data_IF_699644917132
#
_entry.id   IF_699644917132
#
_cell.length_a   1.000
_cell.length_b   1.000
_cell.length_c   1.000
_cell.angle_alpha   90.00
_cell.angle_beta   90.00
_cell.angle_gamma   90.00
#
_symmetry.space_group_name_H-M   'P 1'
#
loop_
_entity.id
_entity.type
_entity.pdbx_description
1 polymer ?
#
# COMPACT_ATOMS: atom_id res chain seq x y z
N UNK A 1 20.65 -31.75 -19.96
CA UNK A 1 19.96 -31.44 -21.42
C UNK A 1 20.12 -29.95 -21.70
N UNK A 2 20.96 -29.42 -22.41
CA UNK A 2 21.02 -27.96 -22.61
C UNK A 2 19.54 -27.81 -23.07
N UNK A 3 18.84 -26.50 -22.58
CA UNK A 3 17.47 -25.86 -23.06
C UNK A 3 18.33 -24.92 -24.56
N UNK A 4 18.01 -25.48 -25.77
CA UNK A 4 18.73 -24.85 -26.79
C UNK A 4 17.16 -23.99 -27.30
N UNK A 5 17.20 -22.96 -27.43
CA UNK A 5 16.23 -21.99 -27.61
C UNK A 5 15.20 -22.62 -28.69
N UNK A 6 14.05 -22.17 -28.91
CA UNK A 6 13.15 -23.36 -29.60
C UNK A 6 12.93 -23.06 -31.12
N UNK A 7 13.52 -22.08 -31.66
CA UNK A 7 14.11 -21.29 -33.04
C UNK A 7 15.31 -21.94 -33.38
N UNK A 8 16.22 -22.59 -32.71
CA UNK A 8 17.17 -23.02 -33.25
C UNK A 8 17.24 -23.91 -33.98
N UNK A 9 17.31 -24.11 -35.67
CA UNK A 9 17.46 -25.61 -35.99
C UNK A 9 18.92 -26.11 -36.31
N UNK A 10 18.54 -27.35 -36.60
CA UNK A 10 19.76 -28.32 -36.33
C UNK A 10 20.97 -27.29 -37.90
N UNK A 11 20.46 -27.35 -38.78
CA UNK A 11 21.14 -26.45 -39.97
C UNK A 11 21.95 -25.28 -39.87
N UNK A 12 21.06 -24.06 -38.18
CA UNK A 12 21.99 -22.95 -37.81
C UNK A 12 23.11 -23.57 -37.15
N UNK A 13 22.90 -24.61 -36.17
CA UNK A 13 23.90 -25.32 -35.82
C UNK A 13 25.07 -25.74 -36.15
N UNK A 14 25.02 -26.89 -37.55
CA UNK A 14 25.90 -27.13 -38.54
C UNK A 14 26.42 -25.44 -39.00
N UNK A 15 25.58 -24.69 -39.58
CA UNK A 15 26.38 -22.97 -39.52
C UNK A 15 27.11 -22.65 -38.58
N UNK A 16 26.62 -22.42 -37.52
CA UNK A 16 27.88 -22.03 -36.36
C UNK A 16 29.01 -22.84 -35.82
N UNK A 17 29.34 -24.26 -36.02
CA UNK A 17 30.00 -25.02 -35.72
C UNK A 17 31.30 -24.99 -37.42
N UNK A 18 30.04 -24.30 -38.35
CA UNK A 18 31.31 -24.46 -39.47
C UNK A 18 31.90 -22.91 -39.37
N UNK A 19 31.05 -21.70 -39.05
CA UNK A 19 31.42 -20.63 -38.74
C UNK A 19 33.24 -20.44 -37.56
N UNK A 20 33.03 -21.34 -36.31
CA UNK A 20 33.96 -21.37 -35.35
C UNK A 20 35.32 -22.17 -36.21
N UNK A 21 35.00 -23.57 -37.10
CA UNK A 21 36.04 -24.05 -37.68
C UNK A 21 36.72 -22.99 -38.63
N UNK A 22 36.21 -22.32 -39.39
CA UNK A 22 36.67 -20.98 -40.24
C UNK A 22 37.53 -20.14 -39.45
N UNK A 23 37.21 -19.56 -38.43
CA UNK A 23 37.65 -18.60 -37.23
C UNK A 23 38.74 -19.28 -36.76
N UNK A 24 39.18 -21.04 -36.45
CA UNK A 24 40.04 -21.51 -35.96
C UNK A 24 40.88 -21.57 -37.22
N UNK A 25 40.88 -21.62 -38.46
CA UNK A 25 41.85 -21.73 -39.57
C UNK A 25 41.93 -20.58 -39.55
N UNK A 26 41.74 -19.18 -40.02
CA UNK A 26 42.00 -18.06 -39.76
C UNK A 26 42.68 -17.65 -38.85
N UNK A 27 42.57 -18.02 -37.62
CA UNK A 27 43.35 -17.79 -36.19
C UNK A 27 45.09 -18.42 -36.55
N UNK A 28 44.47 -19.81 -37.11
CA UNK A 28 45.99 -20.18 -37.36
C UNK A 28 46.95 -19.25 -38.32
N UNK A 29 46.31 -18.87 -39.25
CA UNK A 29 46.90 -18.38 -40.67
C UNK A 29 46.33 -17.09 -40.65
N UNK A 30 47.09 -16.65 -39.66
CA UNK A 30 47.00 -14.72 -39.62
C UNK A 30 47.16 -13.94 -41.30
N UNK A 31 48.08 -14.39 -41.45
CA UNK A 31 48.19 -13.63 -42.98
C UNK A 31 47.69 -13.47 -44.70
N UNK A 32 46.42 -14.96 -44.27
CA UNK A 32 45.97 -15.34 -45.42
C UNK A 32 44.93 -14.53 -45.19
N UNK A 33 45.29 -13.64 -46.29
CA UNK A 33 44.08 -12.42 -47.04
C UNK A 33 42.64 -13.45 -46.90
N UNK A 34 42.88 -14.29 -47.82
CA UNK A 34 41.78 -15.20 -48.67
C UNK A 34 41.35 -15.69 -47.31
N UNK A 35 41.59 -16.32 -46.98
CA UNK A 35 40.81 -17.40 -45.70
C UNK A 35 40.04 -16.20 -44.65
N UNK A 36 40.96 -15.04 -44.30
CA UNK A 36 40.10 -13.86 -43.74
C UNK A 36 38.73 -13.11 -44.12
N UNK A 37 39.04 -13.18 -45.45
CA UNK A 37 37.61 -12.71 -46.33
C UNK A 37 36.80 -13.89 -46.49
N UNK A 38 37.19 -15.38 -46.50
CA UNK A 38 36.32 -16.33 -47.10
C UNK A 38 35.47 -16.02 -45.07
N UNK A 39 36.46 -16.61 -43.91
CA UNK A 39 35.74 -15.77 -42.40
C UNK A 39 34.46 -14.85 -42.56
N UNK A 40 35.17 -13.48 -42.77
CA UNK A 40 34.08 -12.30 -42.62
C UNK A 40 32.73 -12.79 -43.22
N UNK A 41 33.42 -13.09 -44.40
CA UNK A 41 31.69 -12.99 -45.84
C UNK A 41 30.78 -14.39 -44.95
N UNK A 42 31.18 -15.51 -44.56
CA UNK A 42 30.67 -16.45 -44.01
C UNK A 42 29.83 -16.23 -42.31
N UNK A 43 30.75 -15.60 -41.69
CA UNK A 43 30.15 -14.78 -40.68
C UNK A 43 29.41 -13.81 -40.52
N UNK A 44 29.48 -12.75 -41.53
CA UNK A 44 28.02 -11.80 -41.81
C UNK A 44 26.75 -12.94 -42.56
N UNK A 45 26.94 -13.50 -43.13
CA UNK A 45 25.46 -14.82 -43.85
C UNK A 45 25.50 -15.61 -42.55
N UNK A 46 26.01 -16.06 -41.56
CA UNK A 46 25.53 -16.91 -40.39
C UNK A 46 24.69 -15.82 -39.96
N UNK A 47 25.64 -14.90 -39.55
CA UNK A 47 24.76 -13.40 -38.42
C UNK A 47 23.24 -13.31 -39.02
N UNK A 48 23.12 -13.17 -40.34
CA UNK A 48 21.92 -12.76 -41.25
C UNK A 48 20.91 -13.84 -41.09
N UNK A 49 21.35 -15.04 -41.62
CA UNK A 49 20.92 -16.38 -40.91
C UNK A 49 20.16 -16.29 -39.72
N UNK A 50 20.66 -16.01 -38.33
CA UNK A 50 20.73 -15.60 -37.20
C UNK A 50 19.43 -15.23 -36.62
N UNK A 51 19.64 -13.86 -37.49
CA UNK A 51 18.51 -12.46 -37.20
C UNK A 51 17.76 -12.79 -37.79
N UNK A 52 17.41 -13.03 -39.08
CA UNK A 52 16.16 -13.73 -39.76
C UNK A 52 14.94 -15.03 -39.03
N UNK A 53 15.71 -15.87 -38.63
CA UNK A 53 15.09 -16.62 -37.85
C UNK A 53 15.11 -16.08 -36.60
N UNK A 54 15.54 -15.50 -36.02
CA UNK A 54 15.01 -14.89 -34.30
C UNK A 54 13.52 -14.09 -34.78
N UNK A 55 13.60 -13.00 -35.38
CA UNK A 55 12.87 -12.40 -35.96
C UNK A 55 11.36 -13.26 -37.21
N UNK A 56 11.85 -13.89 -37.46
CA UNK A 56 10.67 -14.79 -37.99
C UNK A 56 9.71 -15.89 -36.53
N UNK A 57 10.58 -16.35 -35.92
CA UNK A 57 9.95 -16.61 -34.74
C UNK A 57 9.47 -15.71 -34.22
N UNK A 58 9.93 -14.50 -33.43
CA UNK A 58 9.47 -13.48 -32.59
C UNK A 58 7.80 -12.95 -33.32
N UNK A 59 7.88 -13.04 -34.45
CA UNK A 59 6.77 -12.22 -35.74
C UNK A 59 5.86 -13.60 -35.58
N UNK A 60 5.90 -15.16 -35.57
CA UNK A 60 5.02 -15.96 -35.23
C UNK A 60 4.34 -15.66 -33.88
N UNK A 61 5.40 -15.58 -32.71
CA UNK A 61 4.61 -15.89 -31.24
C UNK A 61 3.82 -14.35 -31.37
N UNK A 62 4.27 -12.95 -31.89
CA UNK A 62 3.02 -11.88 -32.10
C UNK A 62 1.96 -12.09 -32.56
N UNK A 63 1.91 -12.48 -33.48
CA UNK A 63 0.93 -13.12 -34.72
C UNK A 63 -0.07 -14.01 -33.89
N UNK A 64 0.26 -15.23 -33.19
CA UNK A 64 -0.29 -15.95 -32.45
C UNK A 64 -1.34 -15.47 -31.28
N UNK A 65 -0.72 -14.77 -30.72
CA UNK A 65 -1.34 -13.64 -29.52
C UNK A 65 -2.10 -12.47 -30.01
N UNK A 66 -2.34 -12.08 -31.02
CA UNK A 66 -2.97 -10.71 -31.84
C UNK A 66 -4.10 -10.38 -30.84
N UNK A 67 -4.77 -11.27 -30.75
CA UNK A 67 -6.64 -11.18 -30.06
C UNK A 67 -6.32 -11.25 -28.90
N UNK A 68 -5.26 -11.61 -27.56
CA UNK A 68 -5.20 -11.16 -26.42
C UNK A 68 -3.63 -10.18 -26.17
N UNK A 69 -4.87 -9.08 -25.91
CA UNK A 69 -3.58 -8.10 -25.22
C UNK A 69 -2.66 -8.30 -24.41
N UNK A 70 -2.92 -9.19 -23.62
CA UNK A 70 -2.15 -9.29 -21.99
C UNK A 70 -0.79 -10.21 -22.22
N UNK A 71 -1.40 -11.47 -23.16
CA UNK A 71 -0.44 -12.33 -23.71
C UNK A 71 0.77 -11.82 -24.63
N UNK A 72 0.21 -10.91 -25.36
CA UNK A 72 1.03 -9.98 -26.31
C UNK A 72 1.73 -9.22 -25.99
N UNK A 73 1.64 -8.08 -24.84
CA UNK A 73 2.20 -7.41 -23.82
C UNK A 73 3.04 -8.49 -23.14
N UNK A 74 2.79 -9.80 -22.48
CA UNK A 74 3.77 -10.61 -21.71
C UNK A 74 5.06 -11.01 -22.60
N UNK A 75 4.39 -11.12 -24.20
CA UNK A 75 5.70 -12.03 -25.19
C UNK A 75 6.72 -10.75 -25.30
N UNK A 76 6.19 -9.48 -24.92
CA UNK A 76 7.16 -8.51 -26.18
C UNK A 76 8.01 -7.94 -24.86
N UNK A 77 7.23 -8.15 -23.89
CA UNK A 77 8.28 -8.11 -22.53
C UNK A 77 9.55 -9.47 -22.79
N UNK A 78 9.06 -10.65 -22.53
CA UNK A 78 9.76 -11.69 -23.13
C UNK A 78 10.76 -11.37 -24.46
N UNK A 79 10.54 -10.94 -25.29
CA UNK A 79 11.66 -10.22 -26.48
C UNK A 79 12.70 -9.86 -26.03
N UNK A 80 12.45 -8.20 -25.43
CA UNK A 80 12.26 -7.13 -24.64
C UNK A 80 13.80 -7.45 -23.66
N UNK A 81 13.45 -8.40 -22.97
CA UNK A 81 14.44 -8.65 -22.21
C UNK A 81 14.21 -8.36 -20.76
N UNK A 82 12.85 -7.20 -20.42
CA UNK A 82 12.56 -6.27 -19.92
C UNK A 82 12.53 -7.07 -18.09
N UNK A 83 13.08 -6.85 -17.41
CA UNK A 83 13.02 -6.92 -16.00
C UNK A 83 11.92 -7.26 -15.07
N UNK A 84 11.42 -8.40 -15.06
CA UNK A 84 10.01 -8.62 -14.53
C UNK A 84 10.48 -8.23 -13.04
N UNK A 85 9.35 -7.20 -12.54
CA UNK A 85 9.57 -6.91 -11.53
C UNK A 85 8.74 -8.02 -10.56
N UNK A 86 8.86 -8.91 -9.83
CA UNK A 86 8.07 -9.67 -8.95
C UNK A 86 7.05 -8.81 -8.54
N UNK A 87 5.62 -8.91 -8.33
CA UNK A 87 4.27 -8.67 -7.87
C UNK A 87 4.63 -8.41 -6.41
N UNK A 88 4.85 -6.87 -5.75
CA UNK A 88 4.72 -6.34 -4.68
C UNK A 88 4.34 -7.21 -3.96
N UNK A 89 3.05 -7.76 -4.02
CA UNK A 89 1.90 -8.57 -3.09
C UNK A 89 2.73 -9.94 -2.62
N UNK A 90 3.37 -10.72 -4.24
CA UNK A 90 4.01 -11.69 -4.23
C UNK A 90 5.25 -12.19 -3.61
N UNK A 91 5.98 -11.07 -3.46
CA UNK A 91 7.01 -11.13 -2.44
C UNK A 91 6.35 -10.84 -0.84
N UNK A 92 5.58 -10.53 -0.26
CA UNK A 92 5.24 -10.87 1.03
C UNK A 92 4.76 -12.05 0.94
N UNK A 93 4.35 -13.22 0.34
CA UNK A 93 3.42 -14.12 -0.28
C UNK A 93 4.87 -15.15 0.51
N UNK A 94 5.85 -14.85 -0.64
CA UNK A 94 7.63 -15.43 -0.29
C UNK A 94 8.09 -15.03 0.54
N UNK A 95 8.11 -14.15 1.46
CA UNK A 95 8.92 -13.59 2.24
C UNK A 95 9.39 -14.66 3.48
N UNK A 96 8.23 -15.33 4.19
CA UNK A 96 8.63 -16.13 4.74
C UNK A 96 8.53 -17.79 4.28
N UNK A 97 8.98 -19.06 5.02
CA UNK A 97 7.99 -20.01 4.86
C UNK A 97 6.97 -20.35 4.88
N UNK A 98 6.09 -19.82 5.60
CA UNK A 98 5.21 -20.41 6.26
C UNK A 98 4.08 -19.10 5.93
N UNK A 99 3.15 -19.34 4.71
CA UNK A 99 2.25 -18.26 4.17
C UNK A 99 1.32 -17.19 6.14
N UNK A 100 1.56 -18.14 7.00
CA UNK A 100 0.86 -17.72 7.99
C UNK A 100 1.68 -16.87 8.76
N UNK A 101 3.17 -17.09 8.48
CA UNK A 101 3.99 -16.13 9.24
C UNK A 101 4.47 -15.06 8.32
N UNK A 102 4.19 -14.53 6.88
CA UNK A 102 3.91 -13.89 6.45
C UNK A 102 2.98 -12.77 6.85
N UNK A 103 1.62 -13.34 6.72
CA UNK A 103 0.66 -12.47 7.23
C UNK A 103 0.75 -12.10 9.04
N UNK A 104 1.48 -12.87 9.87
CA UNK A 104 1.66 -12.32 11.43
C UNK A 104 2.37 -11.06 11.30
N UNK A 105 3.39 -10.94 10.35
CA UNK A 105 4.50 -9.73 9.92
C UNK A 105 4.07 -8.61 9.61
N UNK A 106 2.99 -8.98 9.20
CA UNK A 106 2.30 -8.01 8.44
C UNK A 106 1.02 -7.17 9.65
N UNK A 107 0.52 -8.40 10.19
CA UNK A 107 -0.44 -8.07 11.39
C UNK A 107 0.54 -7.28 12.36
N UNK A 108 1.73 -7.39 12.52
CA UNK A 108 2.51 -6.59 13.80
C UNK A 108 3.08 -5.31 13.44
N UNK A 109 3.30 -5.46 12.10
CA UNK A 109 3.52 -4.31 11.16
C UNK A 109 2.22 -3.18 11.81
N UNK A 110 1.43 -3.26 11.22
CA UNK A 110 0.09 -2.32 11.11
C UNK A 110 -0.47 -2.47 12.62
N UNK A 111 -0.30 -3.20 13.54
CA UNK A 111 -0.20 -3.40 14.97
C UNK A 111 0.65 -2.42 16.24
N UNK A 112 1.81 -2.11 15.30
CA UNK A 112 3.03 -1.47 16.07
C UNK A 112 3.16 -0.25 14.88
N UNK A 113 2.25 -0.13 14.41
CA UNK A 113 2.58 1.75 13.51
C UNK A 113 1.28 2.50 14.56
N UNK A 114 0.30 1.89 14.95
CA UNK A 114 -0.70 3.13 15.59
C UNK A 114 0.14 3.18 16.52
N UNK A 115 0.63 2.47 17.63
CA UNK A 115 1.38 2.88 18.77
C UNK A 115 2.88 3.44 18.87
N UNK A 116 3.55 3.61 18.40
CA UNK A 116 4.94 3.92 17.75
C UNK A 116 4.02 5.21 17.35
N UNK A 117 3.51 5.90 16.68
CA UNK A 117 2.91 6.99 16.20
C UNK A 117 2.07 7.72 17.36
N UNK A 118 1.35 6.68 18.47
CA UNK A 118 0.62 7.30 19.55
C UNK A 118 1.79 7.61 20.39
N UNK A 119 3.12 7.17 20.62
CA UNK A 119 4.13 7.58 21.78
C UNK A 119 4.86 9.07 20.78
N UNK A 120 5.53 8.63 19.47
CA UNK A 120 6.14 9.64 19.14
C UNK A 120 4.95 10.70 19.35
N UNK A 121 4.03 10.99 18.82
CA UNK A 121 2.94 12.07 19.37
C UNK A 121 3.52 12.57 20.72
N UNK A 122 3.08 11.70 21.99
CA UNK A 122 3.33 11.99 23.19
C UNK A 122 4.39 13.17 23.69
N UNK A 123 5.97 12.21 23.49
CA UNK A 123 7.28 12.39 22.96
C UNK A 123 7.08 13.95 22.55
N UNK A 124 6.80 14.07 21.67
CA UNK A 124 6.97 16.01 20.45
C UNK A 124 6.03 16.48 21.62
N UNK A 125 4.67 15.84 22.58
CA UNK A 125 3.95 17.02 23.33
C UNK A 125 4.79 17.15 24.46
N UNK A 126 5.52 16.30 25.06
CA UNK A 126 6.11 15.87 26.33
C UNK A 126 5.16 15.72 27.13
N UNK A 127 3.81 15.09 27.35
CA UNK A 127 2.62 14.53 27.59
C UNK A 127 2.46 13.50 27.50
N UNK A 128 1.73 13.31 28.86
CA UNK A 128 0.96 11.66 29.28
C UNK A 128 -0.22 11.64 28.68
N UNK A 129 -0.41 10.82 28.32
CA UNK A 129 -1.72 10.49 27.72
C UNK A 129 -3.09 10.72 28.65
N UNK A 130 -2.74 10.46 29.97
CA UNK A 130 -3.79 11.30 30.97
C UNK A 130 -3.96 12.44 30.80
N UNK A 131 -2.76 13.15 31.11
CA UNK A 131 -2.81 14.69 30.45
C UNK A 131 -3.64 15.30 29.53
N UNK A 132 -3.16 14.54 28.21
CA UNK A 132 -4.27 15.12 27.24
C UNK A 132 -5.70 14.28 27.69
N UNK A 133 -6.04 13.41 27.36
CA UNK A 133 -7.58 13.21 28.07
C UNK A 133 -8.19 13.81 29.15
N UNK A 134 -7.33 14.26 29.96
CA UNK A 134 -7.93 15.43 30.44
C UNK A 134 -8.20 16.51 30.03
N UNK A 135 -7.27 16.80 29.07
CA UNK A 135 -7.82 18.12 28.29
C UNK A 135 -8.37 18.31 27.65
N UNK A 136 -8.43 16.91 26.61
CA UNK A 136 -9.53 17.08 25.74
C UNK A 136 -10.94 16.89 26.61
N UNK A 137 -11.31 16.36 27.57
CA UNK A 137 -12.25 16.51 28.54
C UNK A 137 -12.61 17.64 29.02
N UNK A 138 -11.62 18.50 29.56
CA UNK A 138 -12.14 20.29 29.09
C UNK A 138 -12.66 20.78 28.62
N UNK A 139 -11.77 20.57 27.16
CA UNK A 139 -12.42 21.26 26.21
C UNK A 139 -13.38 20.86 25.73
N UNK A 140 -14.10 19.67 25.84
CA UNK A 140 -15.49 19.32 25.52
C UNK A 140 -16.53 19.21 26.33
N UNK A 141 -16.41 19.89 27.33
CA UNK A 141 -17.02 20.29 28.55
C UNK A 141 -18.39 20.76 27.72
N UNK A 142 -19.97 20.29 28.14
CA UNK A 142 -21.06 20.79 27.44
C UNK A 142 -20.86 22.68 28.52
N UNK A 143 -21.27 23.76 27.74
CA UNK A 143 -20.89 25.07 28.64
C UNK A 143 -23.03 24.95 28.96
N UNK A 144 -22.74 24.83 30.07
CA UNK A 144 -24.42 25.49 30.29
C UNK A 144 -24.44 27.21 30.51
N UNK A 145 -25.12 27.89 29.77
CA UNK A 145 -25.11 29.24 30.22
C UNK A 145 -26.53 29.17 31.36
N UNK A 146 -26.36 29.53 32.67
CA UNK A 146 -27.13 29.71 33.56
C UNK A 146 -28.42 30.54 33.79
N UNK A 147 -27.91 31.90 32.79
CA UNK A 147 -28.58 32.66 32.95
C UNK A 147 -30.01 32.51 31.34
N UNK A 148 -29.60 31.36 30.27
CA UNK A 148 -30.33 31.38 29.50
C UNK A 148 -31.32 29.52 29.83
N UNK A 149 -30.55 28.76 31.04
CA UNK A 149 -31.29 27.60 31.10
C UNK A 149 -32.12 27.67 32.10
N UNK A 150 -33.45 27.64 32.01
CA UNK A 150 -33.93 26.92 32.68
C UNK A 150 -34.57 25.60 32.96
N UNK A 151 -35.03 24.97 34.30
CA UNK A 151 -35.21 23.55 34.22
C UNK A 151 -37.28 23.48 34.58
N UNK A 152 -37.51 22.66 33.86
CA UNK A 152 -38.82 22.31 34.62
C UNK A 152 -38.85 20.55 35.14
N UNK A 153 -39.68 20.49 36.16
CA UNK A 153 -40.37 19.13 36.38
C UNK A 153 -41.09 18.57 35.51
N UNK A 154 -40.66 17.03 34.93
CA UNK A 154 -41.49 16.72 34.64
C UNK A 154 -42.55 15.58 34.83
N UNK A 155 -43.81 16.16 35.02
CA UNK A 155 -44.56 15.09 35.91
C UNK A 155 -45.92 15.57 34.81
N UNK A 156 -46.80 14.61 34.71
CA UNK A 156 -47.92 14.44 33.77
C UNK A 156 -49.47 15.47 34.17
N UNK A 157 -49.17 15.29 35.81
CA UNK A 157 -50.35 16.21 36.19
C UNK A 157 -50.03 16.87 37.28
N UNK A 158 -50.54 18.21 36.92
CA UNK A 158 -50.15 18.87 38.23
C UNK A 158 -50.33 18.46 40.09
N UNK A 159 -51.37 17.31 39.99
CA UNK A 159 -51.20 16.72 41.40
C UNK A 159 -49.92 16.21 41.77
N UNK A 160 -49.15 15.54 40.67
CA UNK A 160 -48.00 14.81 40.71
C UNK A 160 -46.83 15.66 41.09
N UNK A 161 -46.97 16.73 40.75
CA UNK A 161 -45.88 17.63 41.05
C UNK A 161 -45.12 17.74 42.50
N UNK A 162 -43.67 17.60 42.69
CA UNK A 162 -43.22 17.59 43.67
C UNK A 162 -43.78 18.96 45.39
N UNK A 163 -44.31 18.50 45.97
CA UNK A 163 -45.16 19.65 47.23
C UNK A 163 -43.82 20.16 47.76
N UNK A 164 -42.59 19.63 47.40
CA UNK A 164 -41.39 20.48 47.90
C UNK A 164 -40.76 21.69 46.95
N UNK A 165 -40.09 22.56 46.78
CA UNK A 165 -39.63 23.06 45.86
C UNK A 165 -37.83 23.00 45.46
N UNK A 166 -38.19 22.29 44.60
CA UNK A 166 -36.65 21.68 44.29
C UNK A 166 -36.13 22.52 43.84
N UNK A 167 -34.98 22.98 44.40
CA UNK A 167 -33.82 24.23 43.95
C UNK A 167 -32.54 23.24 43.08
N UNK A 168 -32.18 24.15 42.27
CA UNK A 168 -31.25 23.29 41.61
C UNK A 168 -30.23 24.42 41.15
N UNK A 169 -28.82 24.13 41.95
CA UNK A 169 -27.50 24.47 41.91
C UNK A 169 -26.83 24.50 41.16
N UNK A 170 -25.90 25.05 39.80
CA UNK A 170 -25.00 25.12 39.15
C UNK A 170 -23.60 25.23 39.13
N UNK A 171 -23.04 24.44 39.67
CA UNK A 171 -21.65 24.35 40.35
C UNK A 171 -20.20 24.23 39.22
N UNK A 172 -19.79 25.71 39.29
CA UNK A 172 -18.19 25.71 38.42
C UNK A 172 -17.48 24.64 38.45
N UNK A 173 -16.37 23.96 37.91
CA UNK A 173 -15.61 23.70 38.38
C UNK A 173 -14.75 23.79 39.51
N UNK A 174 -14.64 24.56 40.04
CA UNK A 174 -13.83 24.92 41.11
C UNK A 174 -14.84 25.41 42.36
N UNK A 175 -15.83 24.96 42.35
CA UNK A 175 -16.91 24.43 43.57
C UNK A 175 -16.65 23.16 44.44
N UNK A 176 -15.65 23.13 45.68
CA UNK A 176 -15.60 21.91 46.50
C UNK A 176 -16.14 21.24 47.42
N UNK A 177 -17.42 22.13 47.77
CA UNK A 177 -18.87 22.11 48.44
C UNK A 177 -20.11 21.34 48.11
N UNK A 178 -20.51 20.90 48.59
CA UNK A 178 -21.70 19.62 47.87
C UNK A 178 -23.02 20.09 47.93
N UNK A 179 -22.41 20.79 49.33
CA UNK A 179 -24.40 21.26 49.51
C UNK A 179 -24.67 22.45 50.53
N UNK A 180 -23.69 23.13 50.92
CA UNK A 180 -23.66 24.53 51.29
C UNK A 180 -22.75 25.36 50.05
N UNK A 181 -23.12 25.88 49.13
CA UNK A 181 -22.27 27.05 48.07
C UNK A 181 -23.45 27.87 47.79
N UNK A 182 -22.66 28.94 47.33
CA UNK A 182 -23.62 30.56 47.11
C UNK A 182 -23.41 30.45 45.80
N UNK A 183 -23.63 28.81 44.87
CA UNK A 183 -23.35 28.95 43.59
C UNK A 183 -24.98 29.37 43.04
N UNK A 184 -25.29 29.37 41.74
CA UNK A 184 -26.25 29.92 41.16
C UNK A 184 -27.13 29.31 41.11
N UNK A 185 -28.61 29.54 41.59
CA UNK A 185 -29.93 28.65 41.05
C UNK A 185 -30.40 28.77 40.01
N UNK A 186 -30.53 27.60 39.45
CA UNK A 186 -31.36 27.65 38.21
C UNK A 186 -33.11 27.64 38.14
N UNK A 187 -33.90 28.98 37.62
CA UNK A 187 -35.33 28.97 37.58
C UNK A 187 -36.16 27.53 37.02
N UNK A 188 -37.26 27.84 38.19
CA UNK A 188 -38.01 26.55 37.39
C UNK A 188 -39.12 27.28 36.48
N UNK A 189 -39.31 27.09 35.67
CA UNK A 189 -40.42 27.06 34.76
C UNK A 189 -41.85 26.01 34.43
N UNK A 190 -42.91 26.70 34.52
CA UNK A 190 -43.54 25.70 34.06
C UNK A 190 -44.17 25.49 32.77
N UNK A 191 -43.75 25.75 31.39
CA UNK A 191 -43.15 25.54 30.60
C UNK A 191 -41.94 25.69 29.56
N UNK A 192 -41.66 25.30 28.52
CA UNK A 192 -40.75 25.55 28.05
C UNK A 192 -41.23 25.38 26.56
N UNK A 193 -41.12 26.95 25.65
CA UNK A 193 -41.56 27.05 24.55
C UNK A 193 -40.00 26.40 23.62
N UNK A 194 -40.13 25.71 22.84
CA UNK A 194 -39.04 25.30 21.89
C UNK A 194 -39.60 26.56 20.95
N UNK A 195 -38.44 27.23 20.36
CA UNK A 195 -38.73 27.97 19.18
C UNK A 195 -37.71 26.92 18.27
N UNK A 196 -38.45 26.42 17.39
CA UNK A 196 -38.39 25.78 16.11
C UNK A 196 -37.49 26.95 15.14
#
# INVERSE_FOLDING_TARGET
KAIIKPWITQGLINCMRRRDKLHMKYKRNLDNEKIRQTYINYRNVCNKILKKLKRTYERLELEKHVKNSKDTWKTIKTICNYPIKPNPVQQLLTEQSRPKESLNKVNTYFKSVGFNLSRDILLSQNETEQTLAIKCNLRNRPILNATKTNFISFTINNSTQPKQEIELKMHSGTCLRAHDCDCSKLKSVAEIRYLG
#
